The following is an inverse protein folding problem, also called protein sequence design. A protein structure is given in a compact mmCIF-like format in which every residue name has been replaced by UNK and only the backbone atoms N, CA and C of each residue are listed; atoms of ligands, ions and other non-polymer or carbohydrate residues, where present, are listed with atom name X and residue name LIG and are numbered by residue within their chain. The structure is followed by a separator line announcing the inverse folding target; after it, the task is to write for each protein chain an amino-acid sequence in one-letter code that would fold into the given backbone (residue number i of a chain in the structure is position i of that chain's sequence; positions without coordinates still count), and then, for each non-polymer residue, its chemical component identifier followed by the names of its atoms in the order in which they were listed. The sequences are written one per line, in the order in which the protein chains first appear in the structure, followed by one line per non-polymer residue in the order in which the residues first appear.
data_IF_609437961730
#
_entry.id   IF_609437961730
#
_cell.length_a   1.000
_cell.length_b   1.000
_cell.length_c   1.000
_cell.angle_alpha   90.00
_cell.angle_beta   90.00
_cell.angle_gamma   90.00
#
_symmetry.space_group_name_H-M   'P 1'
#
loop_
_entity.id
_entity.type
_entity.pdbx_description
1 polymer ?
#
# COMPACT_ATOMS: atom_id res chain seq x y z
N UNK A 1 -11.26 -1.17 -4.26
CA UNK A 1 -12.30 -2.43 -5.12
C UNK A 1 -12.53 -3.57 -4.29
N UNK A 2 -13.85 -3.43 -4.78
CA UNK A 2 -15.01 -4.20 -4.31
C UNK A 2 -14.85 -5.55 -3.27
N UNK A 3 -14.36 -5.69 -2.02
CA UNK A 3 -14.37 -6.88 -1.54
C UNK A 3 -15.44 -8.02 -1.70
N UNK A 4 -16.26 -7.16 -1.31
CA UNK A 4 -18.03 -7.68 -2.04
C UNK A 4 -17.83 -8.53 -3.49
N UNK A 5 -18.40 -9.72 -3.59
CA UNK A 5 -18.50 -10.72 -5.08
C UNK A 5 -19.44 -9.99 -5.30
N UNK A 6 -19.66 -10.53 -7.10
CA UNK A 6 -20.62 -9.96 -7.56
C UNK A 6 -21.95 -11.08 -8.16
N UNK A 7 -23.36 -10.80 -8.97
CA UNK A 7 -23.01 -12.25 -9.84
C UNK A 7 -22.64 -12.00 -10.90
N UNK A 8 -21.53 -11.67 -11.57
CA UNK A 8 -20.69 -11.71 -12.38
C UNK A 8 -19.58 -12.07 -12.59
N UNK A 9 -18.56 -11.94 -13.58
CA UNK A 9 -17.06 -12.28 -13.22
C UNK A 9 -16.12 -10.83 -13.30
N UNK A 10 -15.81 -10.97 -11.93
CA UNK A 10 -14.91 -9.82 -11.89
C UNK A 10 -13.57 -9.94 -11.50
N UNK A 11 -12.05 -9.25 -11.99
CA UNK A 11 -11.17 -9.37 -11.26
C UNK A 11 -11.12 -8.80 -9.73
N UNK A 12 -11.02 -9.90 -8.98
CA UNK A 12 -10.14 -9.18 -7.35
C UNK A 12 -9.10 -9.06 -7.38
N UNK A 13 -7.86 -9.56 -8.11
CA UNK A 13 -6.80 -9.28 -8.20
C UNK A 13 -6.07 -9.62 -9.72
N UNK A 14 -4.92 -9.09 -10.40
CA UNK A 14 -4.45 -9.60 -12.06
C UNK A 14 -4.61 -10.78 -12.01
N UNK A 15 -5.14 -11.59 -12.53
CA UNK A 15 -5.16 -12.94 -13.18
C UNK A 15 -6.02 -13.88 -12.11
N UNK A 16 -7.11 -12.98 -11.40
CA UNK A 16 -7.97 -13.48 -10.49
C UNK A 16 -9.35 -13.01 -10.32
N UNK A 17 -10.04 -13.81 -10.78
CA UNK A 17 -11.31 -13.60 -10.88
C UNK A 17 -12.57 -14.29 -9.73
N UNK A 18 -13.32 -13.36 -9.39
CA UNK A 18 -14.73 -13.99 -8.71
C UNK A 18 -16.07 -13.61 -8.92
N UNK A 19 -17.10 -14.07 -8.47
CA UNK A 19 -18.24 -14.14 -8.22
C UNK A 19 -18.96 -14.62 -7.39
N UNK A 20 -20.17 -14.20 -7.19
CA UNK A 20 -21.04 -15.00 -6.18
C UNK A 20 -21.94 -15.52 -7.02
N UNK A 21 -22.24 -17.51 -6.73
CA UNK A 21 -22.73 -17.91 -7.29
C UNK A 21 -24.12 -18.98 -6.59
N UNK A 22 -25.35 -19.08 -6.47
CA UNK A 22 -25.99 -19.67 -5.61
C UNK A 22 -25.89 -19.58 -3.83
N UNK A 23 -25.49 -18.60 -3.61
CA UNK A 23 -25.10 -18.19 -2.62
C UNK A 23 -23.42 -18.40 -2.20
N UNK A 24 -22.76 -18.52 -2.71
CA UNK A 24 -21.18 -19.25 -2.47
C UNK A 24 -20.51 -18.11 -3.65
N UNK A 25 -19.08 -17.88 -2.82
CA UNK A 25 -18.26 -17.22 -3.55
C UNK A 25 -17.49 -18.30 -4.39
N UNK A 26 -17.21 -17.85 -5.54
CA UNK A 26 -16.23 -18.65 -6.56
C UNK A 26 -14.89 -17.71 -6.60
N UNK A 27 -14.31 -18.25 -6.74
CA UNK A 27 -12.53 -17.62 -6.92
C UNK A 27 -11.73 -18.34 -7.48
N UNK A 28 -11.42 -17.52 -9.00
CA UNK A 28 -10.40 -18.78 -9.52
C UNK A 28 -9.00 -17.90 -10.01
N UNK A 29 -7.99 -18.76 -9.51
CA UNK A 29 -6.54 -17.70 -10.02
C UNK A 29 -6.48 -18.72 -11.72
N UNK A 30 -6.11 -17.52 -12.61
CA UNK A 30 -6.36 -18.23 -14.35
C UNK A 30 -5.42 -18.00 -14.98
N UNK A 31 -4.16 -17.86 -13.80
CA UNK A 31 -2.37 -18.27 -14.13
C UNK A 31 -2.48 -19.90 -13.54
N UNK A 32 -2.62 -20.39 -12.48
CA UNK A 32 -2.52 -21.25 -12.04
C UNK A 32 -3.77 -22.83 -12.40
N UNK A 33 -5.13 -22.21 -12.82
CA UNK A 33 -5.97 -22.68 -12.77
C UNK A 33 -6.70 -23.49 -11.70
N UNK A 34 -6.48 -22.78 -10.34
CA UNK A 34 -6.64 -23.47 -9.31
C UNK A 34 -7.96 -22.21 -8.65
N UNK A 35 -8.53 -23.13 -8.12
CA UNK A 35 -10.01 -22.76 -7.21
C UNK A 35 -8.92 -22.11 -6.07
N UNK A 36 -9.57 -20.77 -5.38
CA UNK A 36 -9.53 -20.02 -4.58
C UNK A 36 -10.56 -19.86 -3.50
N UNK A 37 -10.42 -20.79 -1.98
CA UNK A 37 -11.28 -20.41 -1.24
C UNK A 37 -11.35 -18.78 -0.67
N UNK A 38 -12.15 -17.58 -0.92
CA UNK A 38 -12.24 -16.35 -0.24
C UNK A 38 -12.22 -16.68 1.47
N UNK A 39 -12.53 -17.38 1.97
CA UNK A 39 -12.37 -17.83 3.61
C UNK A 39 -11.49 -18.25 3.68
N UNK A 40 -10.54 -18.87 3.14
CA UNK A 40 -9.08 -19.38 3.80
C UNK A 40 -8.23 -18.19 3.49
N UNK A 41 -7.01 -18.14 4.50
CA UNK A 41 -6.10 -16.66 5.02
C UNK A 41 -5.12 -17.04 3.76
N UNK A 42 -4.36 -18.12 4.04
CA UNK A 42 -3.59 -18.36 2.52
C UNK A 42 -3.86 -17.68 1.48
N UNK A 43 -5.30 -18.37 0.85
CA UNK A 43 -5.95 -17.49 -0.73
C UNK A 43 -6.02 -16.20 -0.41
N UNK A 44 -6.41 -15.70 0.70
CA UNK A 44 -6.93 -14.27 1.26
C UNK A 44 -5.27 -13.53 0.78
N UNK A 45 -3.87 -14.04 1.19
CA UNK A 45 -2.80 -13.52 1.80
C UNK A 45 -2.29 -13.24 -0.36
N UNK A 46 -2.49 -14.67 -0.86
CA UNK A 46 -2.19 -14.76 -2.43
C UNK A 46 -3.04 -13.54 -3.40
N UNK A 47 -4.05 -13.36 -3.24
CA UNK A 47 -5.28 -12.34 -3.56
C UNK A 47 -4.24 -11.20 -3.10
N UNK A 48 -4.21 -10.51 -2.02
CA UNK A 48 -4.13 -9.45 -1.77
C UNK A 48 -2.27 -9.20 -2.19
N UNK A 49 -1.58 -9.97 -1.96
CA UNK A 49 -0.42 -9.99 -2.87
C UNK A 49 -0.27 -9.47 -4.48
N UNK A 50 -1.09 -10.18 -5.15
CA UNK A 50 -1.63 -9.75 -6.49
C UNK A 50 -1.77 -8.89 -6.41
N UNK A 51 -2.91 -8.39 -5.73
CA UNK A 51 -3.47 -6.79 -5.69
C UNK A 51 -2.06 -5.91 -5.81
N UNK A 52 -1.82 -5.59 -4.48
CA UNK A 52 -0.54 -5.13 -4.52
C UNK A 52 0.80 -5.10 -5.57
N UNK A 53 1.11 -5.83 -5.68
CA UNK A 53 2.40 -6.04 -7.06
C UNK A 53 1.58 -5.84 -8.03
N UNK A 54 1.01 -6.40 -8.15
CA UNK A 54 0.41 -6.12 -10.10
C UNK A 54 -0.20 -4.81 -10.58
N UNK A 55 -0.97 -4.55 -9.12
CA UNK A 55 -2.01 -3.31 -9.68
C UNK A 55 -1.12 -1.73 -9.03
N UNK A 56 -0.28 -1.66 -8.64
CA UNK A 56 0.28 -0.81 -7.95
C UNK A 56 1.63 -0.98 -8.01
N UNK A 57 2.79 -2.05 -7.21
CA UNK A 57 3.89 -1.63 -7.23
C UNK A 57 4.79 -2.23 -8.52
N UNK A 58 4.15 -2.72 -9.23
CA UNK A 58 4.77 -2.85 -10.94
C UNK A 58 4.41 -1.84 -11.82
N UNK A 59 2.76 -1.55 -11.44
CA UNK A 59 3.11 -0.25 -12.52
C UNK A 59 3.28 0.97 -12.44
N UNK A 60 3.96 1.13 -10.44
CA UNK A 60 4.72 2.34 -10.65
C UNK A 60 6.05 2.06 -10.87
N UNK A 61 6.55 0.55 -10.70
CA UNK A 61 7.94 0.48 -11.13
C UNK A 61 8.42 0.42 -12.66
N UNK A 62 7.08 0.56 -13.46
CA UNK A 62 7.13 0.90 -14.88
C UNK A 62 7.50 2.02 -15.15
N UNK A 63 6.24 2.98 -14.72
CA UNK A 63 6.35 4.22 -14.87
C UNK A 63 8.24 4.94 -14.56
N UNK A 64 8.68 4.46 -13.19
CA UNK A 64 10.25 5.06 -13.62
C UNK A 64 11.01 4.45 -14.14
N UNK A 65 10.99 4.29 -15.27
CA UNK A 65 11.49 4.02 -17.07
C UNK A 65 11.08 5.63 -17.66
N UNK A 66 10.30 6.10 -17.36
CA UNK A 66 9.59 7.06 -17.86
C UNK A 66 10.63 8.42 -17.17
N UNK A 67 10.40 9.71 -17.92
CA UNK A 67 10.76 10.58 -17.85
C UNK A 67 9.04 11.28 -16.65
N UNK A 68 9.23 12.17 -15.60
CA UNK A 68 8.38 13.05 -15.32
C UNK A 68 6.75 12.33 -14.58
N UNK A 69 6.71 10.81 -14.34
CA UNK A 69 6.00 10.41 -13.60
C UNK A 69 6.35 10.33 -12.01
N UNK A 70 7.69 11.14 -11.98
CA UNK A 70 7.73 10.79 -9.92
C UNK A 70 6.92 10.95 -9.12
N UNK A 71 5.51 11.98 -9.58
CA UNK A 71 4.50 12.61 -8.68
C UNK A 71 3.71 11.01 -8.62
N UNK A 72 3.46 10.72 -9.68
CA UNK A 72 2.53 9.59 -9.98
C UNK A 72 3.02 8.40 -8.95
N UNK A 73 4.08 8.18 -9.05
CA UNK A 73 5.14 6.82 -8.32
C UNK A 73 4.86 6.77 -6.56
N UNK A 74 5.28 8.55 -6.20
CA UNK A 74 5.10 9.43 -5.22
C UNK A 74 3.48 9.01 -4.66
N UNK A 75 1.88 8.94 -5.57
CA UNK A 75 0.92 8.73 -4.88
C UNK A 75 0.73 7.38 -4.78
N UNK A 76 1.15 6.47 -5.40
CA UNK A 76 1.40 5.08 -5.21
C UNK A 76 2.20 4.54 -4.23
N UNK A 77 3.31 4.65 -4.32
CA UNK A 77 4.05 4.57 -2.67
C UNK A 77 3.34 5.57 -1.22
N UNK A 78 2.46 6.25 -1.30
CA UNK A 78 1.75 7.28 -0.12
C UNK A 78 0.39 6.05 -0.22
N UNK A 79 0.09 5.98 -0.86
CA UNK A 79 -1.08 4.90 -0.84
C UNK A 79 -0.77 3.33 -0.27
N UNK A 80 0.37 2.93 -0.57
CA UNK A 80 0.83 2.26 0.79
C UNK A 80 0.65 1.82 2.11
N UNK A 81 1.85 3.26 2.05
CA UNK A 81 1.89 3.60 3.62
C UNK A 81 1.09 3.19 4.72
N UNK A 82 -0.46 4.09 4.97
CA UNK A 82 -1.19 3.68 5.60
C UNK A 82 -2.08 2.57 5.16
N UNK A 83 -2.20 1.87 3.81
CA UNK A 83 -2.86 0.81 3.42
C UNK A 83 -2.42 -0.11 4.38
N UNK A 84 -0.83 -0.83 4.63
CA UNK A 84 -0.12 -2.03 4.68
C UNK A 84 -0.59 -1.80 6.53
N UNK A 85 -0.12 -0.58 7.17
CA UNK A 85 -0.42 -0.43 8.22
C UNK A 85 -1.93 -1.15 8.80
N UNK A 86 -3.03 -0.63 8.27
CA UNK A 86 -4.19 -1.29 8.19
C UNK A 86 -4.66 -3.02 8.36
N UNK A 87 -3.73 -3.44 7.55
CA UNK A 87 -3.47 -4.81 7.83
C UNK A 87 -2.51 -5.63 9.06
N UNK A 88 -2.09 -4.76 9.11
CA UNK A 88 -0.58 -5.35 9.98
C UNK A 88 -1.47 -4.77 11.72
N UNK A 89 -2.19 -3.88 11.59
CA UNK A 89 -2.96 -3.80 13.24
C UNK A 89 -4.67 -4.29 12.98
N UNK A 90 -4.82 -4.92 11.54
CA UNK A 90 -6.55 -6.00 12.23
C UNK A 90 -7.72 -4.41 11.86
N UNK A 91 -7.37 -3.56 11.83
CA UNK A 91 -8.56 -2.83 11.75
C UNK A 91 -8.37 -1.29 11.15
N UNK A 92 -9.24 -0.62 10.50
CA UNK A 92 -9.19 0.46 9.95
C UNK A 92 -9.06 1.85 10.39
N UNK A 93 -8.55 2.72 9.99
CA UNK A 93 -7.94 4.20 10.51
C UNK A 93 -9.16 4.70 10.45
N UNK A 94 -10.09 4.76 9.60
CA UNK A 94 -11.65 5.50 9.21
C UNK A 94 -12.10 5.76 10.73
N UNK A 95 -12.40 4.83 11.55
CA UNK A 95 -13.47 5.09 12.39
C UNK A 95 -13.11 5.83 13.51
N UNK A 96 -11.76 6.63 13.64
CA UNK A 96 -10.92 6.87 14.85
C UNK A 96 -10.23 8.27 14.48
N UNK A 97 -10.06 8.23 12.86
CA UNK A 97 -9.25 9.27 12.20
C UNK A 97 -7.79 8.82 12.10
N UNK A 98 -7.28 7.79 12.64
CA UNK A 98 -6.19 7.65 13.09
C UNK A 98 -5.03 7.60 11.76
N UNK A 99 -5.59 8.00 10.70
CA UNK A 99 -4.97 7.91 8.98
C UNK A 99 -3.67 8.62 9.04
N UNK A 100 -3.32 9.65 9.70
CA UNK A 100 -2.11 10.18 10.27
C UNK A 100 -1.12 9.80 10.98
N UNK A 101 -1.50 8.58 11.88
CA UNK A 101 -0.67 8.15 12.95
C UNK A 101 -0.18 7.11 11.99
N UNK A 102 -1.61 6.24 11.38
CA UNK A 102 -0.45 4.73 10.36
C UNK A 102 -0.22 5.37 9.68
N UNK A 103 0.28 6.10 9.43
CA UNK A 103 1.15 6.48 8.29
C UNK A 103 2.28 6.93 8.59
N UNK A 104 2.25 7.61 9.57
CA UNK A 104 3.60 7.81 10.33
C UNK A 104 4.41 6.32 11.17
N UNK A 105 3.35 5.86 11.15
CA UNK A 105 3.92 4.08 12.04
C UNK A 105 4.66 3.51 10.71
N UNK A 106 4.34 3.35 9.88
CA UNK A 106 4.18 2.77 8.76
C UNK A 106 5.78 3.23 8.33
N UNK A 107 6.38 4.67 8.40
CA UNK A 107 7.33 5.31 7.81
C UNK A 107 8.08 4.86 8.93
N UNK A 108 8.17 4.98 10.37
CA UNK A 108 8.86 4.79 11.37
C UNK A 108 9.45 3.15 11.56
N UNK A 109 8.52 2.55 10.81
CA UNK A 109 9.26 1.16 10.53
C UNK A 109 10.22 0.68 9.18
N UNK A 110 9.59 1.90 8.34
CA UNK A 110 10.87 1.72 7.16
C UNK A 110 12.29 2.25 7.31
N UNK A 111 11.77 3.48 8.31
CA UNK A 111 13.21 4.15 8.33
C UNK A 111 13.32 4.25 10.17
N UNK A 112 13.14 3.45 11.23
CA UNK A 112 13.47 3.29 12.55
C UNK A 112 14.50 4.43 12.77
N UNK A 113 14.11 5.10 13.91
CA UNK A 113 15.15 6.55 14.74
C UNK A 113 15.41 7.28 13.13
N UNK A 114 15.15 7.79 11.81
CA UNK A 114 15.68 8.40 10.80
C UNK A 114 14.50 9.72 11.21
N UNK A 115 13.58 9.69 11.65
CA UNK A 115 12.62 11.07 11.30
C UNK A 115 12.05 11.33 12.55
N UNK A 116 11.60 12.82 12.47
CA UNK A 116 11.26 12.93 14.46
C UNK A 116 9.99 12.90 13.65
N UNK A 117 8.61 12.52 14.77
CA UNK A 117 7.37 12.61 14.72
C UNK A 117 6.67 14.21 14.04
N UNK A 118 7.63 15.24 14.29
CA UNK A 118 6.70 16.37 13.57
C UNK A 118 7.56 16.76 12.03
N UNK A 119 8.16 16.18 11.40
CA UNK A 119 8.78 15.63 10.32
C UNK A 119 7.80 14.64 9.73
N UNK A 120 7.37 13.95 10.33
CA UNK A 120 6.54 12.44 9.83
C UNK A 120 4.92 13.44 9.49
N UNK A 121 4.83 14.24 10.28
CA UNK A 121 3.47 14.98 10.16
C UNK A 121 3.27 15.96 9.40
N UNK A 122 4.33 16.56 9.22
CA UNK A 122 4.51 17.42 7.79
C UNK A 122 4.79 16.99 6.58
N UNK A 123 5.38 15.65 6.39
CA UNK A 123 5.30 14.79 5.08
C UNK A 123 3.83 14.26 4.98
N UNK A 124 3.25 13.98 6.55
CA UNK A 124 2.03 13.14 5.82
C UNK A 124 0.59 14.00 5.68
N UNK A 125 0.94 15.57 5.73
CA UNK A 125 -0.06 17.11 5.49
C UNK A 125 0.49 17.21 4.14
N UNK A 126 1.58 17.60 3.63
CA UNK A 126 2.10 18.07 2.25
C UNK A 126 2.30 17.13 1.22
N UNK A 127 2.31 15.84 1.43
CA UNK A 127 2.47 15.16 0.49
C UNK A 127 1.13 14.20 0.03
N UNK A 128 0.70 13.60 1.31
CA UNK A 128 -0.50 12.92 1.17
C UNK A 128 -1.66 13.93 1.12
N UNK A 129 -2.25 14.56 2.12
CA UNK A 129 -3.26 15.60 1.80
C UNK A 129 -3.31 16.61 0.96
N UNK A 130 -1.99 17.12 0.26
CA UNK A 130 -1.85 17.74 -0.54
C UNK A 130 -2.42 16.94 -2.15
N UNK A 131 -1.82 15.59 -2.19
CA UNK A 131 -2.25 15.17 -3.28
C UNK A 131 -3.55 14.07 -3.76
N UNK A 132 -4.06 13.83 -2.63
CA UNK A 132 -5.15 13.20 -2.62
C UNK A 132 -6.30 14.48 -2.24
N UNK A 133 -6.33 15.31 -1.85
CA UNK A 133 -7.33 15.91 -2.08
C UNK A 133 -7.21 17.60 -3.19
N UNK A 134 -6.12 18.36 -3.37
CA UNK A 134 -5.99 19.02 -4.54
C UNK A 134 -5.28 18.29 -5.78
N UNK A 135 -5.19 17.02 -5.56
CA UNK A 135 -4.37 16.62 -6.99
C UNK A 135 -3.16 16.78 -7.34
N UNK A 136 -2.27 17.59 -6.12
CA UNK A 136 -1.09 18.12 -6.21
C UNK A 136 -0.23 18.09 -5.21
N UNK A 137 1.13 17.94 -5.06
CA UNK A 137 1.61 18.32 -3.73
C UNK A 137 1.46 19.61 -3.33
N UNK A 138 1.61 19.58 -1.54
CA UNK A 138 1.87 21.36 -1.18
C UNK A 138 3.44 21.53 -1.50
N UNK A 139 2.83 23.21 -1.27
CA UNK A 139 4.49 23.75 -1.61
C UNK A 139 5.93 23.27 -0.77
N UNK A 140 5.57 22.83 0.18
CA UNK A 140 7.09 22.09 0.91
C UNK A 140 7.30 20.88 0.01
N UNK A 141 6.88 19.91 -0.93
CA UNK A 141 7.75 18.72 -1.56
C UNK A 141 8.48 19.42 -3.13
N UNK A 142 9.52 18.75 -3.18
CA UNK A 142 10.29 18.62 -4.21
C UNK A 142 10.91 17.32 -4.69
N UNK A 143 10.80 16.68 -5.58
CA UNK A 143 10.94 15.73 -6.32
C UNK A 143 12.34 15.63 -7.13
N UNK A 144 12.76 14.43 -6.94
CA UNK A 144 14.49 13.97 -7.98
C UNK A 144 14.47 12.84 -7.71
N UNK A 145 14.62 12.09 -9.08
CA UNK A 145 15.32 10.81 -8.80
C UNK A 145 17.04 10.54 -8.52
N UNK A 146 17.69 12.22 -8.26
CA UNK A 146 18.74 12.28 -7.92
C UNK A 146 19.39 12.48 -6.83
N UNK A 147 18.43 13.05 -6.02
CA UNK A 147 18.30 13.05 -4.49
C UNK A 147 18.91 11.58 -3.88
N UNK A 148 20.31 11.64 -2.62
CA UNK A 148 20.65 10.40 -2.50
C UNK A 148 19.81 9.42 -1.28
N UNK A 149 18.61 10.30 -0.86
CA UNK A 149 17.55 9.40 0.57
C UNK A 149 16.02 9.44 0.21
N UNK A 150 15.32 8.89 0.38
CA UNK A 150 14.03 8.82 -0.06
C UNK A 150 13.39 9.85 0.64
N UNK A 151 13.95 10.50 1.58
CA UNK A 151 13.15 11.42 2.19
C UNK A 151 14.45 12.39 2.99
N UNK A 152 13.93 13.58 2.33
CA UNK A 152 15.09 15.03 3.38
C UNK A 152 15.09 15.65 4.01
N UNK A 153 14.83 15.84 4.90
CA UNK A 153 14.08 17.12 5.95
C UNK A 153 15.19 18.57 5.99
N UNK A 154 16.37 18.07 5.43
CA UNK A 154 17.48 19.37 6.10
C UNK A 154 18.21 20.56 5.46
N UNK A 155 16.86 20.96 4.38
CA UNK A 155 15.85 22.18 4.32
C UNK A 155 14.89 22.75 4.84
N UNK A 156 15.00 24.03 5.46
CA UNK A 156 14.08 24.33 6.37
C UNK A 156 13.09 24.60 4.96
N UNK A 157 11.41 24.38 5.06
CA UNK A 157 10.46 24.96 4.35
C UNK A 157 10.60 23.94 3.09
N UNK A 158 11.31 23.00 2.93
CA UNK A 158 11.36 21.65 1.94
C UNK A 158 11.32 20.02 2.28
N UNK A 159 11.02 19.57 1.37
CA UNK A 159 10.80 18.04 1.94
C UNK A 159 11.29 18.08 0.57
N UNK A 160 12.34 17.22 0.27
CA UNK A 160 13.07 16.48 -0.56
C UNK A 160 12.89 14.89 -0.81
N UNK A 161 12.51 14.49 -1.91
CA UNK A 161 11.45 12.69 -1.85
C UNK A 161 12.25 12.46 -3.11
N UNK A 162 12.99 11.56 -2.94
CA UNK A 162 13.58 10.44 -3.81
C UNK A 162 12.30 9.50 -4.19
N UNK A 163 11.12 9.36 -5.35
CA UNK A 163 10.43 8.70 -5.40
C UNK A 163 10.76 7.25 -6.02
N UNK A 164 12.00 7.37 -6.51
CA UNK A 164 12.65 5.85 -7.07
C UNK A 164 12.90 5.07 -5.84
N UNK A 165 13.57 5.45 -4.61
CA UNK A 165 14.44 4.60 -3.55
C UNK A 165 12.94 4.64 -2.64
N UNK A 166 12.24 5.88 -2.72
CA UNK A 166 11.07 5.37 -1.98
C UNK A 166 10.05 4.07 -1.97
N UNK A 167 10.04 4.11 -3.81
CA UNK A 167 9.42 2.88 -4.10
C UNK A 167 10.21 1.32 -3.94
N UNK A 168 11.59 1.34 -4.12
CA UNK A 168 12.64 0.43 -3.74
C UNK A 168 12.27 -0.15 -2.42
N UNK A 169 12.20 0.65 -1.44
CA UNK A 169 12.00 0.57 -0.01
C UNK A 169 10.98 0.13 0.54
N UNK A 170 9.56 0.59 -0.25
CA UNK A 170 8.44 0.20 0.20
C UNK A 170 8.32 -1.60 -0.87
N UNK A 171 8.78 -1.34 -1.68
CA UNK A 171 8.96 -3.12 -2.42
C UNK A 171 9.77 -4.17 -1.33
N UNK A 172 10.34 -3.43 -0.54
CA UNK A 172 11.54 -4.70 0.24
C UNK A 172 10.26 -4.70 1.54
N UNK A 173 9.77 -3.77 1.68
CA UNK A 173 9.04 -3.37 3.11
C UNK A 173 7.69 -4.35 2.91
N UNK A 174 7.11 -4.33 1.61
CA UNK A 174 5.91 -5.14 0.89
C UNK A 174 6.40 -6.65 1.40
N UNK A 175 7.41 -7.75 0.64
CA UNK A 175 7.90 -8.44 0.44
C UNK A 175 8.30 -8.96 2.40
N UNK A 176 9.11 -8.31 3.05
CA UNK A 176 8.58 -8.11 4.38
C UNK A 176 7.72 -8.70 4.85
N UNK A 177 6.55 -8.09 4.85
CA UNK A 177 5.36 -8.04 5.26
C UNK A 177 4.65 -9.26 4.69
N UNK A 178 4.64 -9.97 3.84
CA UNK A 178 4.54 -11.02 3.24
C UNK A 178 4.78 -12.29 3.90
N UNK A 179 5.82 -12.24 4.17
CA UNK A 179 6.70 -13.19 4.88
C UNK A 179 6.38 -13.65 6.44
N UNK A 180 5.90 -11.77 6.31
CA UNK A 180 5.87 -12.67 8.26
C UNK A 180 4.24 -12.81 8.45
N UNK A 181 3.60 -13.13 7.23
CA UNK A 181 1.82 -13.39 7.39
C UNK A 181 1.96 -15.20 7.49
N UNK A 182 3.14 -15.47 7.00
CA UNK A 182 3.14 -16.56 7.05
C UNK A 182 4.11 -17.34 8.92
N UNK A 183 4.39 -16.66 9.50
CA UNK A 183 5.52 -16.85 10.00
C UNK A 183 4.61 -16.16 11.97
N UNK A 184 4.61 -15.21 11.46
CA UNK A 184 3.48 -14.51 12.53
C UNK A 184 1.80 -14.60 12.96
N UNK A 185 1.62 -15.38 13.75
CA UNK A 185 -0.17 -15.55 13.85
C UNK A 185 -0.75 -14.33 14.08
N UNK A 186 -0.11 -13.44 14.63
CA UNK A 186 -0.89 -12.12 14.93
C UNK A 186 -0.91 -11.20 14.14
N UNK A 187 0.11 -10.93 13.70
CA UNK A 187 -0.02 -10.46 11.77
C UNK A 187 -1.20 -10.81 10.67
N UNK A 188 -0.87 -12.36 10.83
CA UNK A 188 -1.71 -13.35 10.18
C UNK A 188 -3.37 -13.23 10.71
N UNK A 189 -3.65 -13.20 11.78
CA UNK A 189 -4.89 -12.79 12.73
C UNK A 189 -5.74 -11.56 12.13
N UNK A 190 -4.11 -10.38 12.10
CA UNK A 190 -4.75 -9.05 11.68
C UNK A 190 -4.80 -8.85 10.47
N UNK A 191 -4.19 -9.00 9.36
CA UNK A 191 -4.59 -9.48 8.40
C UNK A 191 -5.80 -10.33 7.99
N UNK A 192 -6.19 -11.51 8.52
CA UNK A 192 -7.21 -11.97 8.37
C UNK A 192 -8.65 -10.73 8.13
N UNK A 193 -8.68 -10.13 9.70
CA UNK A 193 -9.71 -9.60 10.15
C UNK A 193 -9.49 -8.08 9.20
N UNK A 194 -8.50 -7.55 8.76
CA UNK A 194 -8.78 -6.68 8.01
C UNK A 194 -9.47 -6.97 6.50
N UNK A 195 -8.71 -8.20 6.01
CA UNK A 195 -9.29 -8.68 4.81
C UNK A 195 -10.90 -8.84 4.36
N UNK A 196 -11.18 -9.55 5.54
CA UNK A 196 -11.99 -10.23 5.88
C UNK A 196 -13.56 -8.53 6.29
N UNK A 197 -13.26 -8.16 7.12
CA UNK A 197 -14.09 -6.94 7.30
C UNK A 197 -14.75 -6.30 6.50
N UNK A 198 -14.71 -6.19 5.21
CA UNK A 198 -16.09 -5.41 4.75
C UNK A 198 -16.38 -5.79 2.96
#
# INVERSE_FOLDING_TARGET
MTKKLRPYWLYVASGIKGKKQGGRDIVIDEWTNENLDPWDVDDKIKIYERQVKEWFLKRATYLLRGNNYGLIVLMVCLSYLEGVEQYRKGRSSRPNHESKKFFRESLQRLYPGQFTEPQLNVFYDQARCGLFHNGMTEGMIVYSYDYPHPLDFSELGTIKVNPKILLKDIKKDFRKYLRELYTNQNLRNNFNDMFSVT
#
